data_IF_505607021757
#
_entry.id   IF_505607021757
#
_cell.length_a   1.000
_cell.length_b   1.000
_cell.length_c   1.000
_cell.angle_alpha   90.00
_cell.angle_beta   90.00
_cell.angle_gamma   90.00
#
_symmetry.space_group_name_H-M   'P 1'
#
loop_
_entity.id
_entity.type
_entity.pdbx_description
1 polymer ?
#
# COMPACT_ATOMS: atom_id res chain seq x y z
N UNK A 1 83.44 -40.93 -19.90
CA UNK A 1 83.28 -40.03 -20.66
C UNK A 1 81.80 -39.36 -20.95
N UNK A 2 81.04 -38.70 -20.24
CA UNK A 2 79.79 -38.21 -20.15
C UNK A 2 79.62 -37.28 -21.21
N UNK A 3 78.54 -37.84 -22.38
CA UNK A 3 78.57 -38.10 -23.89
C UNK A 3 77.78 -36.34 -23.62
N UNK A 4 78.94 -34.93 -24.27
CA UNK A 4 78.44 -33.83 -24.29
C UNK A 4 77.15 -33.74 -24.82
N UNK A 5 77.26 -34.41 -25.99
CA UNK A 5 75.43 -34.63 -26.49
C UNK A 5 74.75 -34.81 -25.93
N UNK A 6 74.49 -35.51 -25.00
CA UNK A 6 73.37 -36.36 -24.23
C UNK A 6 73.01 -35.27 -23.51
N UNK A 7 73.93 -34.73 -22.45
CA UNK A 7 73.46 -33.27 -21.82
C UNK A 7 72.94 -31.66 -22.64
N UNK A 8 73.41 -31.53 -23.44
CA UNK A 8 72.70 -30.45 -24.73
C UNK A 8 71.45 -31.09 -25.21
N UNK A 9 71.41 -32.13 -25.58
CA UNK A 9 69.60 -33.10 -25.69
C UNK A 9 68.63 -32.53 -24.68
N UNK A 10 69.22 -33.30 -23.13
CA UNK A 10 68.68 -33.06 -21.85
C UNK A 10 68.08 -31.32 -21.91
N UNK A 11 68.82 -30.29 -22.21
CA UNK A 11 68.80 -29.14 -21.54
C UNK A 11 67.71 -28.54 -23.46
N UNK A 12 67.84 -29.35 -23.80
CA UNK A 12 67.02 -28.58 -25.15
C UNK A 12 65.92 -28.87 -24.63
N UNK A 13 65.52 -30.57 -24.36
CA UNK A 13 64.23 -31.32 -23.93
C UNK A 13 63.52 -30.29 -22.26
N UNK A 14 64.57 -30.10 -21.49
CA UNK A 14 63.78 -29.08 -20.34
C UNK A 14 63.51 -27.51 -20.87
N UNK A 15 64.38 -27.10 -21.54
CA UNK A 15 63.88 -25.74 -22.46
C UNK A 15 62.25 -25.90 -23.58
N UNK A 16 62.55 -26.86 -24.14
CA UNK A 16 61.11 -26.72 -24.43
C UNK A 16 60.17 -27.18 -23.98
N UNK A 17 60.11 -28.69 -22.86
CA UNK A 17 59.02 -28.49 -21.70
C UNK A 17 59.20 -27.17 -20.75
N UNK A 18 59.69 -26.16 -20.42
CA UNK A 18 59.76 -25.13 -20.24
C UNK A 18 59.06 -23.82 -21.14
N UNK A 19 59.13 -23.87 -22.28
CA UNK A 19 58.59 -22.81 -22.76
C UNK A 19 57.20 -23.36 -23.20
N UNK A 20 57.01 -24.77 -23.46
CA UNK A 20 55.44 -25.05 -23.46
C UNK A 20 54.24 -24.65 -22.38
N UNK A 21 55.62 -24.83 -21.19
CA UNK A 21 54.22 -24.45 -20.10
C UNK A 21 54.22 -22.84 -19.80
N UNK A 22 55.17 -22.04 -19.86
CA UNK A 22 55.31 -20.43 -20.33
C UNK A 22 53.93 -20.41 -20.93
N UNK A 23 53.84 -21.15 -22.04
CA UNK A 23 53.08 -20.47 -23.29
C UNK A 23 51.84 -20.96 -23.18
N UNK A 24 51.37 -22.06 -22.01
CA UNK A 24 50.36 -22.72 -21.56
C UNK A 24 49.99 -21.68 -20.34
N UNK A 25 50.77 -21.12 -19.66
CA UNK A 25 50.31 -20.41 -18.33
C UNK A 25 50.12 -18.39 -19.55
N UNK A 26 50.63 -18.43 -20.21
CA UNK A 26 50.45 -17.37 -20.61
C UNK A 26 49.23 -17.58 -21.62
N UNK A 27 48.92 -18.30 -22.12
CA UNK A 27 47.38 -18.19 -22.99
C UNK A 27 46.56 -18.54 -21.31
N UNK A 28 46.61 -19.14 -20.45
CA UNK A 28 45.75 -18.84 -19.85
C UNK A 28 45.31 -17.50 -18.80
N UNK A 29 46.54 -16.57 -18.73
CA UNK A 29 46.56 -15.30 -18.42
C UNK A 29 46.39 -14.84 -19.12
N UNK A 30 46.48 -14.88 -20.09
CA UNK A 30 45.39 -13.78 -21.56
C UNK A 30 43.86 -14.15 -21.78
N UNK A 31 43.34 -15.70 -21.31
CA UNK A 31 41.94 -15.72 -21.26
C UNK A 31 41.25 -15.03 -19.95
N UNK A 32 42.11 -15.32 -18.90
CA UNK A 32 41.51 -14.60 -17.50
C UNK A 32 41.58 -12.90 -17.68
N UNK A 33 42.58 -12.67 -18.40
CA UNK A 33 42.63 -11.07 -18.39
C UNK A 33 41.20 -10.62 -19.54
N UNK A 34 41.30 -11.86 -20.51
CA UNK A 34 39.89 -10.99 -21.55
C UNK A 34 38.56 -11.48 -20.74
N UNK A 35 38.53 -12.45 -20.13
CA UNK A 35 37.47 -12.96 -18.93
C UNK A 35 36.87 -11.62 -18.22
N UNK A 36 37.81 -10.79 -17.33
CA UNK A 36 38.22 -9.88 -16.67
C UNK A 36 37.65 -8.76 -17.44
N UNK A 37 38.09 -8.49 -18.32
CA UNK A 37 38.01 -7.32 -19.49
C UNK A 37 36.59 -7.11 -19.76
N UNK A 38 36.12 -8.42 -20.44
CA UNK A 38 34.58 -8.66 -20.47
C UNK A 38 33.56 -8.13 -20.23
N UNK A 39 34.27 -9.02 -18.50
CA UNK A 39 33.28 -8.63 -17.33
C UNK A 39 32.80 -7.46 -17.12
N UNK A 40 34.06 -6.35 -17.15
CA UNK A 40 34.38 -5.59 -16.38
C UNK A 40 34.41 -4.23 -17.43
N UNK A 41 34.35 -4.17 -18.59
CA UNK A 41 34.01 -3.18 -19.49
C UNK A 41 32.35 -3.36 -20.40
N UNK A 42 32.46 -4.52 -21.07
CA UNK A 42 31.28 -4.95 -21.47
C UNK A 42 30.02 -5.33 -20.99
N UNK A 43 29.96 -5.85 -20.06
CA UNK A 43 28.82 -5.85 -18.48
C UNK A 43 28.63 -4.93 -17.49
N UNK A 44 29.68 -3.85 -16.95
CA UNK A 44 30.23 -3.15 -16.15
C UNK A 44 28.36 -2.30 -16.10
N UNK A 45 27.28 -2.20 -16.84
CA UNK A 45 26.38 -1.39 -16.53
C UNK A 45 25.41 -2.40 -16.23
N UNK A 46 25.48 -3.63 -16.48
CA UNK A 46 24.69 -4.91 -16.06
C UNK A 46 24.86 -4.97 -14.22
N UNK A 47 26.41 -5.51 -14.21
CA UNK A 47 26.19 -5.21 -12.65
C UNK A 47 26.37 -4.17 -11.79
N UNK A 48 26.49 -3.25 -12.51
CA UNK A 48 26.27 -2.00 -11.93
C UNK A 48 24.81 -1.71 -11.19
N UNK A 49 23.81 -2.24 -12.15
CA UNK A 49 21.93 -2.22 -12.07
C UNK A 49 21.85 -3.00 -10.87
N UNK A 50 22.84 -4.69 -10.88
CA UNK A 50 22.58 -5.45 -10.45
C UNK A 50 22.71 -5.39 -8.90
N UNK A 51 23.89 -4.45 -8.92
CA UNK A 51 24.40 -3.93 -7.60
C UNK A 51 23.23 -3.29 -6.97
N UNK A 52 23.34 -1.81 -7.41
CA UNK A 52 22.33 -0.98 -6.90
C UNK A 52 20.80 -1.50 -6.91
N UNK A 53 20.20 -2.76 -7.49
CA UNK A 53 18.87 -3.38 -7.04
C UNK A 53 19.10 -4.25 -5.89
N UNK A 54 20.20 -4.68 -5.42
CA UNK A 54 20.93 -5.66 -4.28
C UNK A 54 20.90 -4.58 -3.44
N UNK A 55 21.23 -2.89 -3.31
CA UNK A 55 21.60 -1.98 -2.31
C UNK A 55 20.24 -1.21 -2.21
N UNK A 56 18.84 -1.33 -2.91
CA UNK A 56 18.24 -0.63 -2.98
C UNK A 56 16.80 -1.48 -2.58
N UNK A 57 15.78 -0.61 -1.75
CA UNK A 57 14.47 -1.19 -1.76
C UNK A 57 13.58 0.03 -2.10
N UNK A 58 12.36 -0.42 -3.06
CA UNK A 58 11.44 0.69 -3.33
C UNK A 58 10.39 0.24 -2.16
N UNK A 59 9.66 1.30 -1.84
CA UNK A 59 8.76 1.00 -0.61
C UNK A 59 7.40 2.03 -1.69
N UNK A 60 6.47 1.58 -1.80
CA UNK A 60 5.51 2.16 -2.77
C UNK A 60 4.46 2.80 -1.68
N UNK A 61 4.06 4.49 -1.99
CA UNK A 61 3.26 5.77 -1.51
C UNK A 61 2.10 5.35 -2.14
N UNK A 62 1.06 5.08 -1.12
CA UNK A 62 -0.18 5.33 -1.63
C UNK A 62 -0.84 6.60 -1.90
N UNK A 63 -1.36 7.38 -3.03
CA UNK A 63 -2.07 8.49 -3.16
C UNK A 63 -3.38 8.42 -2.74
N UNK A 64 -3.71 9.67 -2.20
CA UNK A 64 -5.15 10.16 -1.80
C UNK A 64 -6.12 10.05 -3.06
N UNK A 65 -7.21 9.55 -2.52
CA UNK A 65 -8.50 9.57 -3.47
C UNK A 65 -9.03 10.61 -3.26
N UNK A 66 -9.48 10.75 -4.58
CA UNK A 66 -10.48 12.05 -4.65
C UNK A 66 -11.96 12.87 -4.27
N UNK A 67 -12.01 13.98 -4.16
CA UNK A 67 -13.13 13.61 -3.57
C UNK A 67 -14.20 14.34 -4.16
N UNK A 68 -15.45 13.57 -3.61
CA UNK A 68 -16.87 13.85 -4.53
C UNK A 68 -17.75 15.20 -3.95
N UNK A 69 -18.12 15.75 -5.04
CA UNK A 69 -18.45 17.13 -5.22
C UNK A 69 -20.15 17.22 -5.70
N UNK A 70 -21.10 17.82 -5.08
CA UNK A 70 -22.69 18.30 -5.21
C UNK A 70 -22.39 18.77 -6.66
N UNK A 71 -23.60 19.29 -7.90
CA UNK A 71 -22.92 19.98 -9.10
C UNK A 71 -23.12 21.36 -8.39
N UNK A 72 -23.13 21.93 -7.06
CA UNK A 72 -23.76 23.14 -6.12
C UNK A 72 -21.60 23.63 -5.06
N UNK A 73 -20.71 22.35 -5.34
CA UNK A 73 -19.54 22.60 -5.18
C UNK A 73 -19.55 21.83 -3.59
N UNK A 74 -20.66 21.73 -2.90
CA UNK A 74 -20.44 20.85 -2.09
C UNK A 74 -19.96 19.79 -2.05
N UNK A 75 -19.34 19.22 -0.03
CA UNK A 75 -18.68 18.17 -0.26
C UNK A 75 -19.70 16.69 0.14
N UNK A 76 -19.58 15.59 -0.84
CA UNK A 76 -20.49 14.82 -0.30
C UNK A 76 -19.83 13.27 0.22
N UNK A 77 -18.19 13.23 -0.44
CA UNK A 77 -17.59 12.31 0.17
C UNK A 77 -16.19 13.01 0.27
N UNK A 78 -16.11 12.89 1.44
CA UNK A 78 -14.04 13.74 1.40
C UNK A 78 -13.52 12.55 2.17
N UNK A 79 -12.09 12.16 2.32
CA UNK A 79 -11.57 11.73 3.49
C UNK A 79 -10.66 12.75 4.94
N UNK A 80 -11.36 11.78 5.78
CA UNK A 80 -11.32 12.15 7.40
C UNK A 80 -9.91 11.91 7.49
N UNK A 81 -9.09 12.65 8.08
CA UNK A 81 -7.92 12.72 8.48
C UNK A 81 -8.28 11.60 10.03
N UNK A 82 -7.43 10.73 10.33
CA UNK A 82 -8.01 10.09 11.79
C UNK A 82 -6.20 9.97 12.17
N UNK A 83 -6.10 10.08 13.17
CA UNK A 83 -4.59 9.54 14.26
C UNK A 83 -4.39 8.03 14.41
N UNK A 84 -4.10 7.27 13.81
CA UNK A 84 -3.64 5.89 14.06
C UNK A 84 -2.51 5.45 15.05
N UNK A 85 -2.81 4.78 16.52
CA UNK A 85 -1.43 4.13 17.04
C UNK A 85 -0.70 3.00 16.22
N UNK A 86 0.63 3.19 15.51
CA UNK A 86 1.07 2.61 14.53
C UNK A 86 2.29 1.65 15.07
N UNK A 87 2.32 0.30 15.01
CA UNK A 87 3.22 -1.00 15.48
C UNK A 87 4.03 -1.18 14.76
N UNK A 88 5.60 -1.16 14.63
CA UNK A 88 6.36 -2.20 13.44
C UNK A 88 6.48 -3.38 14.36
N UNK A 89 5.45 -4.70 14.21
CA UNK A 89 6.33 -5.59 14.59
C UNK A 89 7.37 -6.22 14.69
N UNK A 90 8.37 -5.98 13.55
CA UNK A 90 9.47 -6.62 13.59
C UNK A 90 10.76 -6.09 14.21
N UNK A 91 10.14 -5.33 14.88
CA UNK A 91 11.37 -4.62 16.14
C UNK A 91 10.49 -4.96 17.27
N UNK A 92 9.78 -5.71 17.44
CA UNK A 92 9.54 -6.08 18.57
C UNK A 92 9.65 -7.81 19.22
N UNK A 93 10.08 -8.02 20.18
CA UNK A 93 10.13 -9.32 21.05
C UNK A 93 8.67 -10.12 21.31
N UNK A 94 8.35 -9.25 22.35
CA UNK A 94 7.07 -9.50 23.19
C UNK A 94 6.01 -8.38 22.82
N UNK A 95 4.63 -8.88 22.33
CA UNK A 95 3.47 -8.05 22.18
C UNK A 95 2.93 -8.01 23.03
N UNK A 96 2.75 -9.20 23.77
CA UNK A 96 2.20 -8.80 25.57
C UNK A 96 2.32 -7.88 26.16
N UNK A 97 3.95 -7.72 26.75
CA UNK A 97 4.21 -7.05 27.35
C UNK A 97 4.22 -5.59 26.38
N UNK A 98 4.49 -5.58 25.38
CA UNK A 98 3.95 -4.47 24.71
C UNK A 98 2.51 -3.79 25.14
N UNK A 99 1.93 -4.58 24.62
CA UNK A 99 0.45 -4.09 24.84
C UNK A 99 0.08 -3.96 26.29
N UNK A 100 0.69 -4.43 27.22
CA UNK A 100 0.17 -4.08 29.04
C UNK A 100 1.14 -2.76 29.28
N UNK A 101 2.30 -2.37 28.50
CA UNK A 101 2.61 -0.80 28.58
C UNK A 101 1.96 0.19 28.53
N UNK A 102 1.20 -0.26 27.12
CA UNK A 102 0.24 0.40 26.42
C UNK A 102 -0.68 0.98 26.82
N UNK A 103 -1.75 -0.26 27.42
CA UNK A 103 -2.87 0.09 28.02
C UNK A 103 -3.15 0.78 29.16
N UNK A 104 -1.82 0.93 30.05
CA UNK A 104 -1.85 1.51 31.19
C UNK A 104 -2.24 3.24 30.99
N UNK A 105 -1.67 4.27 29.75
CA UNK A 105 -2.13 5.30 29.55
C UNK A 105 -3.36 5.39 27.99
N UNK A 106 -3.55 4.84 27.13
CA UNK A 106 -4.56 4.54 26.22
C UNK A 106 -5.17 3.36 26.31
N UNK A 107 -6.57 3.55 26.41
CA UNK A 107 -7.74 2.61 26.12
C UNK A 107 -7.37 1.16 25.38
N UNK A 108 -7.61 0.13 25.12
CA UNK A 108 -7.52 -0.58 23.88
C UNK A 108 -8.72 -1.19 24.22
N UNK A 109 -9.62 -1.59 23.29
CA UNK A 109 -10.82 -2.61 23.25
C UNK A 109 -10.73 -4.11 23.30
N UNK A 110 -11.45 -4.95 23.79
CA UNK A 110 -10.85 -6.53 23.67
C UNK A 110 -10.64 -6.84 22.20
N UNK A 111 -11.65 -6.28 21.54
CA UNK A 111 -11.40 -6.65 19.67
C UNK A 111 -10.03 -5.93 19.31
N UNK A 112 -9.32 -5.02 19.70
CA UNK A 112 -8.39 -4.19 19.07
C UNK A 112 -7.26 -5.19 19.89
N UNK A 113 -7.73 -5.73 21.19
CA UNK A 113 -6.03 -6.68 21.85
C UNK A 113 -6.36 -8.02 21.14
N UNK A 114 -7.55 -8.69 20.71
CA UNK A 114 -7.80 -9.79 20.04
C UNK A 114 -7.04 -9.48 18.27
N UNK A 115 -7.37 -8.31 17.76
CA UNK A 115 -7.19 -7.90 16.18
C UNK A 115 -5.71 -8.20 16.32
N UNK A 116 -4.98 -7.72 17.02
CA UNK A 116 -3.41 -7.20 17.33
C UNK A 116 -2.88 -8.68 17.26
N UNK A 117 -3.49 -9.62 18.49
CA UNK A 117 -2.60 -11.01 18.19
C UNK A 117 -2.71 -11.52 17.59
N UNK A 118 -4.03 -11.69 16.86
CA UNK A 118 -3.91 -12.90 15.62
C UNK A 118 -3.29 -12.02 14.65
N UNK A 119 -3.38 -10.55 14.12
CA UNK A 119 -2.15 -9.97 12.96
C UNK A 119 -0.58 -10.40 13.61
N UNK A 120 -0.01 -10.24 14.29
CA UNK A 120 0.87 -10.04 14.78
C UNK A 120 2.32 -10.51 14.15
N UNK A 121 1.88 -11.94 14.00
CA UNK A 121 3.25 -12.78 13.79
C UNK A 121 2.69 -12.51 11.97
N UNK A 122 1.90 -12.30 11.69
CA UNK A 122 2.40 -12.38 10.02
C UNK A 122 2.33 -11.27 9.60
N UNK A 123 1.87 -9.94 10.52
CA UNK A 123 2.56 -8.74 9.69
C UNK A 123 4.03 -8.67 10.29
N UNK A 124 4.87 -9.13 11.14
CA UNK A 124 6.02 -9.20 11.84
C UNK A 124 6.96 -10.21 10.63
N UNK A 125 6.40 -10.99 9.87
CA UNK A 125 7.20 -12.20 9.18
C UNK A 125 7.16 -11.03 7.61
N UNK A 126 6.14 -10.30 7.64
CA UNK A 126 6.17 -9.23 6.11
C UNK A 126 6.43 -8.35 6.34
N UNK A 127 7.03 -7.73 7.85
CA UNK A 127 7.68 -6.35 8.04
C UNK A 127 6.49 -4.94 7.77
N UNK A 128 5.45 -5.57 7.76
CA UNK A 128 4.37 -4.63 7.69
C UNK A 128 3.92 -3.86 8.65
N UNK A 129 3.28 -2.71 8.56
CA UNK A 129 2.74 -2.06 10.17
C UNK A 129 1.42 -2.65 10.50
N UNK A 130 1.61 -2.40 11.42
CA UNK A 130 0.13 -3.27 12.71
C UNK A 130 -0.34 -1.98 12.94
N UNK A 131 -1.79 -1.72 12.96
CA UNK A 131 -2.54 -0.97 13.14
C UNK A 131 -2.60 -1.33 14.89
N UNK A 132 -2.74 -0.35 16.23
CA UNK A 132 -2.97 -0.70 17.32
C UNK A 132 -4.27 -0.19 18.01
N UNK A 133 -4.84 0.98 17.07
CA UNK A 133 -5.87 1.83 17.98
C UNK A 133 -6.15 3.08 16.39
N UNK A 134 -7.55 3.13 15.91
CA UNK A 134 -7.79 3.69 15.09
C UNK A 134 -8.45 5.10 16.10
N UNK A 135 -8.48 5.99 15.38
CA UNK A 135 -8.71 7.52 15.72
C UNK A 135 -8.55 8.00 17.02
N UNK A 136 -7.23 8.10 17.42
CA UNK A 136 -7.03 8.38 18.76
C UNK A 136 -7.24 10.00 19.23
N UNK A 137 -8.02 10.31 20.76
CA UNK A 137 -8.19 11.53 20.43
C UNK A 137 -7.17 12.38 20.98
N UNK A 138 -7.25 13.30 20.98
CA UNK A 138 -6.20 14.45 21.28
C UNK A 138 -5.59 14.14 22.65
N UNK A 139 -5.94 13.87 23.46
CA UNK A 139 -5.92 13.25 24.76
C UNK A 139 -4.65 11.98 25.16
N UNK A 140 -5.03 11.11 24.14
CA UNK A 140 -4.51 9.96 24.04
C UNK A 140 -2.95 10.47 22.70
N UNK A 141 -3.02 11.01 21.69
CA UNK A 141 -1.78 11.61 21.54
C UNK A 141 -1.01 11.99 22.58
N UNK A 142 -1.11 13.08 23.04
CA UNK A 142 -0.43 13.91 23.99
C UNK A 142 -0.31 12.77 25.15
N UNK A 143 -0.81 11.89 25.30
CA UNK A 143 -0.09 10.62 26.75
C UNK A 143 0.59 10.29 25.92
N UNK A 144 0.59 9.34 24.65
CA UNK A 144 1.72 8.72 24.09
C UNK A 144 2.92 9.66 23.77
N UNK A 145 2.73 11.04 23.00
CA UNK A 145 3.69 11.68 22.31
C UNK A 145 4.81 12.03 23.67
N UNK A 146 4.24 12.29 24.80
CA UNK A 146 4.86 12.42 25.63
C UNK A 146 6.01 11.36 26.32
N UNK A 147 5.72 10.14 25.58
CA UNK A 147 6.43 8.88 26.28
C UNK A 147 6.83 8.01 25.38
N UNK A 148 6.55 9.17 24.00
CA UNK A 148 7.23 8.28 22.90
C UNK A 148 8.80 7.77 22.68
N UNK A 149 9.34 8.00 23.73
CA UNK A 149 11.02 7.74 23.41
C UNK A 149 11.00 6.01 23.97
N UNK A 150 10.03 5.68 25.22
CA UNK A 150 9.79 4.46 25.37
C UNK A 150 9.51 3.46 24.69
N UNK A 151 8.84 3.77 23.18
CA UNK A 151 8.45 3.19 22.60
C UNK A 151 8.80 3.48 20.99
N UNK A 152 10.36 2.95 21.05
CA UNK A 152 10.73 3.18 19.42
C UNK A 152 10.02 2.58 18.53
N UNK A 153 9.85 1.01 18.73
CA UNK A 153 8.83 0.41 17.65
C UNK A 153 7.56 0.91 17.19
N UNK A 154 6.98 1.72 17.77
CA UNK A 154 5.54 2.72 17.73
C UNK A 154 5.31 4.05 18.12
N UNK A 155 4.56 4.34 16.89
CA UNK A 155 4.57 5.42 16.54
C UNK A 155 3.06 6.48 16.11
N UNK A 156 2.58 7.63 16.25
CA UNK A 156 1.88 7.80 15.82
C UNK A 156 1.61 8.53 14.32
N UNK A 157 0.73 8.03 13.04
CA UNK A 157 0.60 8.41 11.85
C UNK A 157 -0.62 8.70 11.48
N UNK A 158 -0.89 9.55 10.79
CA UNK A 158 -2.27 9.96 9.77
C UNK A 158 -2.83 9.66 9.29
N UNK A 159 -3.33 8.64 9.42
CA UNK A 159 -4.62 8.04 8.51
C UNK A 159 -5.49 8.43 7.68
N UNK A 160 -5.97 8.11 6.34
CA UNK A 160 -7.76 8.91 6.01
C UNK A 160 -8.33 7.36 6.01
N UNK A 161 -9.99 7.97 6.51
CA UNK A 161 -10.86 7.29 6.27
C UNK A 161 -11.86 7.81 5.19
N UNK A 162 -12.34 6.98 4.27
CA UNK A 162 -13.52 7.30 3.47
C UNK A 162 -14.73 7.71 4.38
N UNK A 163 -15.07 8.79 4.05
CA UNK A 163 -16.26 9.28 4.72
C UNK A 163 -17.01 10.22 3.90
N UNK A 164 -18.63 9.76 3.93
CA UNK A 164 -19.71 10.17 3.32
C UNK A 164 -20.45 11.32 4.04
N UNK A 165 -20.69 12.43 4.09
CA UNK A 165 -21.18 13.27 5.10
C UNK A 165 -22.93 13.22 5.38
N UNK A 166 -23.35 12.84 3.71
CA UNK A 166 -24.76 12.08 3.79
C UNK A 166 -24.91 11.03 3.57
N UNK A 167 -24.37 9.80 4.13
CA UNK A 167 -24.44 8.17 4.26
C UNK A 167 -25.46 7.33 3.59
N UNK A 168 -26.50 7.90 4.48
CA UNK A 168 -28.00 7.20 4.14
C UNK A 168 -28.53 7.72 2.95
N UNK A 169 -28.47 8.85 2.39
CA UNK A 169 -29.35 9.61 1.59
C UNK A 169 -28.61 8.92 -0.44
N UNK A 170 -26.97 9.15 -0.02
CA UNK A 170 -26.02 8.55 -1.40
C UNK A 170 -25.68 7.39 -1.34
N UNK A 171 -26.62 6.25 -0.68
CA UNK A 171 -25.86 5.21 -0.51
C UNK A 171 -25.82 4.67 -1.61
N UNK A 172 -26.74 4.36 -3.04
CA UNK A 172 -26.74 3.58 -3.83
C UNK A 172 -26.14 4.69 -5.12
N UNK A 173 -26.41 5.99 -4.71
CA UNK A 173 -25.76 7.05 -6.03
C UNK A 173 -24.45 6.79 -6.07
N UNK A 174 -23.73 6.77 -4.88
CA UNK A 174 -22.88 7.21 -4.58
C UNK A 174 -21.64 5.72 -4.62
N UNK A 175 -22.34 5.14 -3.76
CA UNK A 175 -21.70 3.63 -3.23
C UNK A 175 -20.82 3.73 -2.20
N UNK A 176 -20.05 2.46 -1.82
CA UNK A 176 -19.31 2.23 -1.06
C UNK A 176 -17.94 2.42 -1.36
N UNK A 177 -16.92 2.07 -0.95
CA UNK A 177 -15.37 1.82 -1.11
C UNK A 177 -15.44 0.07 0.47
N UNK A 178 -14.47 -0.53 -0.29
CA UNK A 178 -13.87 -1.46 0.66
C UNK A 178 -12.93 -2.15 0.67
N UNK A 179 -12.06 -2.88 1.23
CA UNK A 179 -11.05 -3.05 1.14
C UNK A 179 -10.65 -4.03 0.09
N UNK A 180 -9.70 -4.25 -0.92
CA UNK A 180 -9.40 -5.17 -1.67
C UNK A 180 -8.40 -6.34 -1.88
N UNK A 181 -8.80 -7.32 -2.27
CA UNK A 181 -7.63 -8.66 -2.13
C UNK A 181 -6.12 -8.74 -2.87
N UNK A 182 -5.05 -9.26 -2.34
CA UNK A 182 -3.80 -9.20 -2.87
C UNK A 182 -3.83 -8.97 -4.41
N UNK A 183 -4.73 -9.86 -5.10
CA UNK A 183 -4.76 -10.54 -6.19
C UNK A 183 -5.35 -9.01 -7.42
N UNK A 184 -6.41 -8.71 -6.90
CA UNK A 184 -6.51 -7.22 -7.45
C UNK A 184 -5.77 -6.15 -7.39
N UNK A 185 -5.05 -5.68 -6.15
CA UNK A 185 -4.30 -5.44 -6.04
C UNK A 185 -2.85 -5.11 -6.88
N UNK A 186 -2.51 -6.19 -7.30
CA UNK A 186 -1.45 -6.72 -8.09
C UNK A 186 -1.84 -6.33 -9.56
N UNK A 187 -3.41 -6.12 -9.93
CA UNK A 187 -3.77 -5.95 -11.35
C UNK A 187 -3.50 -4.26 -11.50
N UNK A 188 -3.71 -3.79 -10.47
CA UNK A 188 -3.45 -1.91 -10.37
C UNK A 188 -2.24 -1.97 -10.71
N UNK A 189 -1.30 -2.14 -9.73
CA UNK A 189 -0.10 -1.92 -10.01
C UNK A 189 0.98 -2.20 -11.18
N UNK A 190 0.30 -3.16 -11.78
CA UNK A 190 0.29 -3.52 -13.13
C UNK A 190 -0.24 -2.78 -14.10
N UNK A 191 -1.48 -2.44 -13.93
CA UNK A 191 -1.74 -1.49 -15.14
C UNK A 191 -0.80 0.12 -14.86
N UNK A 192 0.05 0.31 -13.50
CA UNK A 192 0.73 1.51 -13.55
C UNK A 192 2.15 1.31 -13.62
N UNK A 193 2.67 0.34 -14.08
CA UNK A 193 4.10 -0.05 -14.45
C UNK A 193 4.60 -0.39 -13.31
N UNK A 194 4.01 -0.51 -11.88
CA UNK A 194 4.25 -0.89 -10.67
C UNK A 194 4.44 -2.59 -10.15
N UNK A 195 5.51 -3.51 -9.84
CA UNK A 195 5.17 -4.67 -8.95
C UNK A 195 4.79 -4.48 -7.19
N UNK A 196 3.72 -5.70 -7.12
CA UNK A 196 3.83 -5.50 -5.99
C UNK A 196 4.81 -5.62 -4.58
N UNK A 197 5.24 -4.66 -4.54
CA UNK A 197 6.20 -4.46 -3.32
C UNK A 197 5.61 -4.11 -1.88
N UNK A 198 6.69 -3.85 -1.22
CA UNK A 198 6.36 -3.18 0.02
C UNK A 198 5.19 -2.06 -0.22
N UNK A 199 4.62 -1.58 1.01
CA UNK A 199 3.45 -0.36 0.28
C UNK A 199 2.89 0.28 1.49
N UNK A 200 3.48 1.66 1.71
CA UNK A 200 2.81 2.59 2.46
C UNK A 200 1.23 2.82 2.72
N UNK A 201 0.48 2.07 3.10
CA UNK A 201 -0.85 2.82 3.16
C UNK A 201 -1.36 3.94 3.85
N UNK A 202 -2.13 5.07 3.09
CA UNK A 202 -2.49 6.05 3.17
C UNK A 202 -4.20 6.01 4.14
N UNK A 203 -4.81 5.02 4.01
CA UNK A 203 -6.09 4.56 4.48
C UNK A 203 -5.91 3.65 5.90
N UNK A 204 -6.32 3.82 7.02
CA UNK A 204 -6.64 2.51 8.22
C UNK A 204 -7.28 1.36 7.63
N UNK A 205 -7.79 1.44 6.53
CA UNK A 205 -8.32 -0.13 6.15
C UNK A 205 -7.24 -0.55 5.03
N UNK A 206 -6.06 -0.36 4.40
CA UNK A 206 -5.31 -0.57 3.76
C UNK A 206 -5.78 0.00 2.25
N UNK A 207 -5.40 -0.47 1.45
CA UNK A 207 -6.01 -0.16 0.10
C UNK A 207 -7.60 -0.35 -0.30
N UNK A 208 -8.19 0.87 -0.41
CA UNK A 208 -8.89 0.90 -0.95
C UNK A 208 -9.87 0.73 -2.17
N UNK A 209 -10.77 0.45 -2.43
CA UNK A 209 -11.26 0.70 -3.76
C UNK A 209 -12.68 0.52 -4.31
N UNK A 210 -13.34 1.38 -4.62
CA UNK A 210 -14.82 1.47 -4.83
C UNK A 210 -15.79 0.51 -5.17
N UNK A 211 -16.54 -0.48 -4.83
CA UNK A 211 -17.37 -1.86 -4.75
C UNK A 211 -18.57 -1.14 -5.65
N UNK A 212 -19.55 -0.12 -5.41
CA UNK A 212 -20.67 0.06 -5.80
C UNK A 212 -20.60 1.84 -6.17
N UNK A 213 -21.73 1.85 -7.32
CA UNK A 213 -22.47 3.51 -7.21
C UNK A 213 -21.00 4.33 -8.13
N UNK A 214 -21.36 5.61 -7.92
CA UNK A 214 -19.94 6.64 -8.60
C UNK A 214 -18.02 5.74 -7.69
N UNK A 215 -18.24 5.81 -7.12
CA UNK A 215 -16.77 5.33 -6.23
C UNK A 215 -16.10 3.77 -7.09
N UNK A 216 -17.03 3.12 -7.78
CA UNK A 216 -16.51 2.12 -8.69
C UNK A 216 -16.31 2.86 -9.73
N UNK A 217 -17.70 3.03 -10.96
CA UNK A 217 -17.09 3.58 -12.10
C UNK A 217 -16.20 4.61 -12.23
N UNK A 218 -15.89 5.66 -11.13
CA UNK A 218 -14.85 6.29 -11.66
C UNK A 218 -13.49 6.24 -10.30
N UNK A 219 -13.38 4.54 -10.30
CA UNK A 219 -12.41 4.48 -9.24
C UNK A 219 -11.24 4.89 -9.96
N UNK A 220 -10.93 4.33 -11.00
CA UNK A 220 -9.57 4.72 -11.59
C UNK A 220 -8.57 6.24 -11.59
N UNK A 221 -10.06 6.74 -11.76
CA UNK A 221 -9.57 9.00 -12.00
C UNK A 221 -9.32 9.08 -10.15
N UNK A 222 -10.48 8.23 -9.33
CA UNK A 222 -10.14 8.69 -7.97
C UNK A 222 -9.24 8.26 -6.84
N UNK A 223 -8.68 7.14 -7.22
CA UNK A 223 -7.72 6.35 -7.13
C UNK A 223 -5.82 7.06 -7.20
N UNK A 224 -6.28 7.32 -8.12
CA UNK A 224 -4.54 8.55 -8.48
C UNK A 224 -3.63 7.07 -8.61
N UNK A 225 -2.40 7.57 -8.63
CA UNK A 225 -1.71 6.89 -9.09
C UNK A 225 -0.50 6.67 -7.81
N UNK A 226 0.45 5.75 -7.49
CA UNK A 226 1.02 5.01 -6.88
C UNK A 226 2.47 6.11 -6.78
N UNK A 227 2.89 6.67 -6.05
CA UNK A 227 4.38 7.01 -5.71
C UNK A 227 5.63 5.72 -5.04
N UNK A 228 6.77 6.01 -4.82
CA UNK A 228 7.68 5.53 -4.40
C UNK A 228 8.81 5.99 -3.28
N UNK A 229 9.14 5.66 -2.38
CA UNK A 229 10.57 5.93 -1.89
C UNK A 229 11.74 4.90 -2.27
N UNK A 230 12.77 5.30 -2.58
CA UNK A 230 13.74 4.01 -2.95
C UNK A 230 14.56 4.50 -1.39
N UNK A 231 15.23 3.37 -0.63
CA UNK A 231 16.04 3.52 0.10
C UNK A 231 17.30 2.43 0.36
N UNK A 232 18.15 2.75 0.45
CA UNK A 232 19.28 2.10 0.68
C UNK A 232 19.22 1.07 1.52
N UNK A 233 19.91 -0.31 1.40
CA UNK A 233 19.43 -1.22 2.41
C UNK A 233 21.28 -1.75 2.71
N UNK A 234 21.11 -2.28 3.63
CA UNK A 234 22.45 -2.84 4.10
C UNK A 234 22.10 -4.40 3.60
N UNK A 235 23.52 -5.08 3.65
CA UNK A 235 23.19 -6.90 3.74
C UNK A 235 22.44 -7.52 4.57
N UNK A 236 22.28 -6.69 5.32
CA UNK A 236 20.91 -7.58 6.18
C UNK A 236 19.14 -7.26 6.16
N UNK A 237 19.12 -6.20 4.88
CA UNK A 237 17.85 -5.76 4.50
C UNK A 237 17.23 -4.58 4.90
N UNK A 238 18.05 -4.21 6.18
CA UNK A 238 17.68 -2.97 6.59
C UNK A 238 17.72 -1.68 6.30
N UNK A 239 16.34 -1.11 6.10
CA UNK A 239 16.51 0.39 5.42
C UNK A 239 17.18 1.01 6.14
N UNK A 240 18.35 1.69 5.66
CA UNK A 240 19.26 2.62 6.10
C UNK A 240 18.65 4.58 5.26
N UNK A 241 19.44 4.99 4.79
CA UNK A 241 18.87 6.19 4.09
C UNK A 241 18.01 6.10 2.96
N UNK A 242 16.90 7.15 3.07
CA UNK A 242 16.03 7.47 1.70
C UNK A 242 17.36 8.24 0.71
N UNK A 243 17.14 7.65 -0.46
CA UNK A 243 17.75 7.84 -1.73
C UNK A 243 17.20 8.73 -2.67
N UNK A 244 16.15 8.23 -2.66
CA UNK A 244 14.83 9.05 -3.68
C UNK A 244 13.49 8.77 -3.23
N UNK A 245 12.63 10.13 -3.29
CA UNK A 245 11.03 10.24 -3.27
C UNK A 245 10.30 10.82 -4.34
N UNK A 246 9.45 9.78 -5.04
CA UNK A 246 8.78 9.80 -5.93
C UNK A 246 7.08 10.20 -5.39
N UNK A 247 7.00 11.28 -5.16
CA UNK A 247 5.66 11.77 -4.82
C UNK A 247 4.49 11.29 -5.59
N UNK A 248 3.22 10.47 -4.85
CA UNK A 248 2.38 9.85 -5.24
C UNK A 248 1.55 10.74 -6.09
N UNK A 249 0.99 10.76 -7.14
CA UNK A 249 -0.05 11.47 -7.77
C UNK A 249 -1.60 11.05 -7.01
N UNK A 250 -2.31 12.20 -6.02
CA UNK A 250 -3.43 12.25 -5.42
C UNK A 250 -4.74 11.90 -7.08
N UNK A 251 -5.96 11.02 -6.33
CA UNK A 251 -6.79 11.14 -7.49
C UNK A 251 -7.44 12.38 -7.86
N UNK A 252 -8.00 12.45 -8.83
CA UNK A 252 -8.80 13.35 -9.34
C UNK A 252 -10.23 13.75 -8.32
N UNK A 253 -10.42 15.18 -8.23
CA UNK A 253 -11.75 15.26 -7.87
C UNK A 253 -13.15 15.18 -8.88
N UNK A 254 -14.08 14.48 -8.36
CA UNK A 254 -15.17 14.42 -8.85
C UNK A 254 -16.68 15.60 -8.59
N UNK A 255 -16.98 15.78 -9.89
CA UNK A 255 -17.90 17.07 -10.05
C UNK A 255 -19.39 16.35 -10.41
N UNK A 256 -20.13 16.32 -9.52
CA UNK A 256 -21.43 15.41 -9.95
C UNK A 256 -22.67 16.55 -10.36
N UNK A 257 -23.24 15.78 -10.71
CA UNK A 257 -24.64 16.45 -11.57
C UNK A 257 -25.59 16.76 -10.00
N UNK A 258 -25.65 15.75 -9.00
CA UNK A 258 -26.39 15.44 -7.80
C UNK A 258 -26.31 16.82 -6.65
N UNK A 259 -27.85 16.83 -6.74
CA UNK A 259 -28.05 18.05 -6.20
C UNK A 259 -28.66 17.55 -4.46
N UNK A 260 -27.67 17.68 -3.40
CA UNK A 260 -27.98 17.49 -2.30
C UNK A 260 -29.13 17.33 -1.20
N UNK A 261 -30.07 19.02 -1.56
CA UNK A 261 -30.95 19.50 -1.08
C UNK A 261 -32.43 18.38 -1.66
N UNK A 262 -32.44 18.22 -2.90
CA UNK A 262 -33.36 17.56 -4.23
C UNK A 262 -33.18 16.03 -3.70
N UNK A 263 -32.32 15.53 -3.02
CA UNK A 263 -31.87 14.34 -2.85
C UNK A 263 -32.38 14.24 -1.08
N UNK A 264 -32.17 15.03 -0.39
CA UNK A 264 -32.88 15.33 0.97
C UNK A 264 -34.22 15.17 0.64
N UNK A 265 -35.08 15.68 0.42
CA UNK A 265 -36.39 15.76 0.01
C UNK A 265 -36.95 14.55 -0.80
N UNK A 266 -36.52 14.16 -1.51
CA UNK A 266 -36.81 12.99 -1.93
C UNK A 266 -36.73 11.34 -0.89
N UNK A 267 -35.59 11.26 -0.24
CA UNK A 267 -35.50 10.58 0.73
C UNK A 267 -36.20 10.82 1.51
N UNK A 268 -36.62 11.55 2.55
CA UNK A 268 -37.79 12.22 3.50
C UNK A 268 -39.07 12.02 2.84
N UNK A 269 -39.32 11.91 1.48
CA UNK A 269 -40.63 11.70 0.71
C UNK A 269 -40.97 10.27 0.66
N UNK A 270 -39.58 9.59 0.38
CA UNK A 270 -39.83 8.04 0.86
C UNK A 270 -40.34 7.61 1.78
N UNK A 271 -39.55 8.13 3.16
CA UNK A 271 -39.86 7.84 4.32
C UNK A 271 -39.82 5.96 4.67
N UNK A 272 -38.69 5.73 4.18
CA UNK A 272 -38.22 4.19 4.08
C UNK A 272 -39.20 3.30 3.56
N UNK A 273 -40.56 3.61 2.18
CA UNK A 273 -40.79 2.86 1.77
C UNK A 273 -39.97 2.60 0.81
N UNK A 274 -40.49 1.17 0.16
CA UNK A 274 -40.10 0.13 -0.69
C UNK A 274 -39.74 1.43 -2.06
N UNK A 275 -38.69 1.78 -2.54
CA UNK A 275 -39.26 2.29 -3.83
C UNK A 275 -37.73 3.02 -4.34
N UNK A 276 -38.10 3.92 -5.29
CA UNK A 276 -36.95 4.97 -5.96
C UNK A 276 -37.45 5.84 -6.70
N UNK A 277 -36.71 6.99 -6.52
CA UNK A 277 -37.06 8.62 -7.25
C UNK A 277 -35.54 8.60 -7.80
N UNK A 278 -35.88 9.50 -9.29
CA UNK A 278 -34.88 9.86 -10.42
C UNK A 278 -35.54 10.89 -10.88
N UNK A 279 -34.73 11.63 -10.85
CA UNK A 279 -35.18 13.64 -11.44
C UNK A 279 -34.28 13.76 -12.12
N UNK A 280 -34.18 14.26 -13.49
CA UNK A 280 -33.55 14.73 -14.40
C UNK A 280 -33.76 16.00 -14.58
N UNK A 281 -32.85 16.74 -15.20
CA UNK A 281 -32.62 18.14 -15.50
C UNK A 281 -32.94 18.07 -17.51
N UNK A 282 -34.08 18.78 -17.74
CA UNK A 282 -34.43 18.34 -18.96
C UNK A 282 -33.43 19.02 -20.23
N UNK A 283 -32.86 19.87 -19.99
CA UNK A 283 -32.35 20.86 -20.82
C UNK A 283 -30.97 20.45 -20.84
N UNK A 284 -30.25 19.89 -19.84
CA UNK A 284 -28.90 19.32 -19.94
C UNK A 284 -29.35 17.52 -20.15
N UNK A 285 -30.20 16.86 -19.44
CA UNK A 285 -30.16 15.50 -19.47
C UNK A 285 -29.33 14.96 -18.45
N UNK A 286 -29.00 15.92 -17.19
CA UNK A 286 -28.09 15.81 -16.29
C UNK A 286 -29.12 15.18 -14.90
N UNK A 287 -28.99 14.06 -14.45
CA UNK A 287 -29.58 13.19 -13.30
C UNK A 287 -29.15 14.40 -12.08
N UNK A 288 -30.25 14.74 -11.43
CA UNK A 288 -30.20 15.57 -10.40
C UNK A 288 -30.41 14.92 -9.05
N UNK A 289 -30.90 13.82 -8.65
CA UNK A 289 -31.64 13.40 -7.79
C UNK A 289 -31.84 11.92 -7.99
N UNK A 290 -31.48 10.87 -7.35
CA UNK A 290 -31.03 9.48 -7.58
C UNK A 290 -31.01 8.80 -6.07
N UNK A 291 -31.97 8.39 -5.85
CA UNK A 291 -32.30 8.02 -4.05
C UNK A 291 -33.36 6.13 -4.47
N UNK A 292 -32.40 5.32 -4.12
CA UNK A 292 -33.29 4.30 -3.72
C UNK A 292 -33.64 4.32 -1.83
N UNK A 293 -34.53 3.50 -1.92
CA UNK A 293 -35.29 3.10 -0.30
C UNK A 293 -35.66 1.74 -0.21
N UNK A 294 -35.30 1.15 0.82
CA UNK A 294 -34.75 1.35 2.03
C UNK A 294 -32.99 1.28 1.42
N UNK A 295 -32.53 2.54 2.56
CA UNK A 295 -30.87 2.88 2.20
C UNK A 295 -30.06 2.04 3.50
N UNK A 296 -28.92 1.94 2.93
CA UNK A 296 -27.75 1.01 3.85
C UNK A 296 -26.76 2.53 4.37
N UNK A 297 -26.09 2.44 5.86
CA UNK A 297 -24.94 3.25 6.04
C UNK A 297 -23.49 2.95 5.69
N UNK A 298 -23.24 3.63 4.09
CA UNK A 298 -22.23 3.20 3.73
C UNK A 298 -20.81 3.54 4.79
N UNK A 299 -20.65 4.49 5.28
CA UNK A 299 -19.70 4.91 6.54
C UNK A 299 -19.36 3.58 7.64
N UNK A 300 -20.55 3.04 7.84
CA UNK A 300 -20.45 2.15 8.79
C UNK A 300 -19.57 0.67 8.04
N UNK A 301 -19.64 0.70 6.60
CA UNK A 301 -19.51 -0.87 5.59
C UNK A 301 -17.72 -0.35 5.34
N UNK A 302 -17.70 0.91 4.91
CA UNK A 302 -16.39 1.50 4.91
C UNK A 302 -15.09 1.70 5.82
N UNK A 303 -15.85 1.68 7.08
CA UNK A 303 -14.89 1.73 8.39
C UNK A 303 -14.93 0.12 8.96
N UNK A 304 -15.45 -0.58 8.25
CA UNK A 304 -15.15 -1.73 9.13
C UNK A 304 -16.27 -2.90 9.66
N UNK A 305 -17.32 -2.46 9.25
CA UNK A 305 -18.26 -3.24 9.64
C UNK A 305 -17.94 -4.73 9.48
N UNK A 306 -18.77 -5.45 11.14
CA UNK A 306 -18.64 -6.65 11.27
C UNK A 306 -19.45 -7.23 10.14
N UNK A 307 -18.71 -9.17 9.99
CA UNK A 307 -19.30 -9.73 8.86
C UNK A 307 -20.72 -10.13 9.40
N UNK A 308 -21.28 -10.15 10.90
CA UNK A 308 -22.46 -10.36 10.82
C UNK A 308 -23.49 -9.30 10.75
N UNK A 309 -23.13 -8.12 10.82
CA UNK A 309 -24.22 -6.86 10.46
C UNK A 309 -23.98 -6.89 9.25
N UNK A 310 -22.87 -7.34 8.18
CA UNK A 310 -23.31 -6.91 6.76
C UNK A 310 -24.07 -8.45 6.32
N UNK A 311 -24.37 -9.44 6.65
CA UNK A 311 -25.04 -10.36 6.25
C UNK A 311 -26.47 -10.32 7.04
N UNK A 312 -26.26 -9.71 7.65
CA UNK A 312 -27.77 -8.77 8.33
C UNK A 312 -28.60 -8.12 7.17
N UNK A 313 -27.76 -7.38 6.28
CA UNK A 313 -27.65 -6.00 5.37
C UNK A 313 -28.15 -6.87 4.17
N UNK A 314 -27.53 -8.08 3.91
CA UNK A 314 -27.54 -8.66 2.60
C UNK A 314 -28.55 -9.39 2.92
N UNK A 315 -29.19 -10.48 3.77
CA UNK A 315 -30.30 -11.09 3.80
C UNK A 315 -31.44 -10.24 4.24
N UNK A 316 -31.95 -8.93 4.35
CA UNK A 316 -32.92 -8.39 4.31
C UNK A 316 -34.12 -8.31 3.89
N UNK A 317 -35.11 -8.57 4.14
CA UNK A 317 -35.98 -8.68 3.45
C UNK A 317 -36.66 -7.82 2.18
N UNK A 318 -36.36 -6.30 3.03
CA UNK A 318 -36.52 -4.97 2.38
C UNK A 318 -35.19 -4.51 1.36
N UNK A 319 -34.14 -5.85 1.54
CA UNK A 319 -32.96 -5.67 0.12
C UNK A 319 -32.27 -4.29 -0.08
N UNK A 320 -31.93 -3.72 1.25
CA UNK A 320 -31.49 -2.06 1.05
C UNK A 320 -30.12 -2.47 0.04
N UNK A 321 -29.84 -3.07 -0.25
CA UNK A 321 -28.43 -2.99 -1.57
C UNK A 321 -29.23 -2.52 -3.04
N UNK A 322 -30.34 -2.83 -3.50
CA UNK A 322 -30.71 -2.31 -4.47
C UNK A 322 -31.63 -1.65 -4.67
#
# INVERSE_FOLDING_TARGET
MIDLNETIKEKKNFFNRLVFVYLFFGMLFLFFLYRTFSLQVSSFTDYEIASLENKTREILIQPIRGIIYDRKGKIIVNNQPNYNLILKPSQIDNINEHINMIVNFIELSEEDIAYIRENFKRKARLNRELILKKNLSMEEIAKFESRRYKFPATFIDERYSRENIYSEIFSHAVGYVGSIGDDYLEEILIDQNLSLKETIFKYSNGYIVGKTGLENIYDKKLRGNFGKKIYEVDASGKLLNELQEIPAKNGEDLYTSLDIESQKVAFEQLNNRRGAVVAVEIESGAIVTYVSSPSFPINKITNGMSSADFNQLLNDEDKPFF
#
